data_IF_461953895774
#
_entry.id   IF_461953895774
#
_cell.length_a   1.000
_cell.length_b   1.000
_cell.length_c   1.000
_cell.angle_alpha   90.00
_cell.angle_beta   90.00
_cell.angle_gamma   90.00
#
_symmetry.space_group_name_H-M   'P 1'
#
loop_
_entity.id
_entity.type
_entity.pdbx_description
1 polymer ?
#
# COMPACT_ATOMS: atom_id res chain seq x y z
N UNK A 1 -1.76 -80.52 17.40
CA UNK A 1 -0.51 -80.20 16.88
C UNK A 1 -0.39 -78.34 16.77
N UNK A 2 0.13 -77.71 16.64
CA UNK A 2 0.60 -76.01 16.69
C UNK A 2 -0.40 -75.48 16.60
N UNK A 3 -0.70 -74.59 17.63
CA UNK A 3 -0.31 -73.03 17.89
C UNK A 3 -0.85 -72.37 16.87
N UNK A 4 -1.57 -71.14 17.03
CA UNK A 4 -0.77 -69.66 16.72
C UNK A 4 -1.68 -69.15 17.35
N UNK A 5 -0.79 -67.67 18.13
CA UNK A 5 -1.14 -66.67 19.19
C UNK A 5 -1.41 -65.45 18.39
N UNK A 6 -2.56 -65.53 19.36
CA UNK A 6 -2.96 -63.60 19.38
C UNK A 6 -1.98 -62.65 20.16
N UNK A 7 -1.14 -62.13 19.45
CA UNK A 7 -0.66 -60.51 20.22
C UNK A 7 -1.33 -59.66 20.53
N UNK A 8 -0.85 -59.15 21.75
CA UNK A 8 -1.59 -58.13 22.53
C UNK A 8 -1.29 -57.00 21.88
N UNK A 9 -2.34 -56.26 21.64
CA UNK A 9 -2.66 -54.80 20.74
C UNK A 9 -2.66 -54.10 22.41
N UNK A 10 -1.24 -52.88 21.89
CA UNK A 10 -1.11 -52.05 23.31
C UNK A 10 -2.11 -51.00 23.35
N UNK A 11 -2.56 -50.27 24.24
CA UNK A 11 -3.49 -48.94 24.48
C UNK A 11 -3.01 -47.53 23.35
N UNK A 12 -3.79 -47.48 22.72
CA UNK A 12 -3.68 -46.09 21.93
C UNK A 12 -4.05 -44.77 23.07
N UNK A 13 -2.76 -44.31 23.65
CA UNK A 13 -3.23 -43.16 23.69
C UNK A 13 -2.96 -41.74 23.02
N UNK A 14 -4.35 -41.34 22.57
CA UNK A 14 -4.31 -40.03 21.74
C UNK A 14 -3.88 -39.21 22.15
N UNK A 15 -2.81 -38.62 21.92
CA UNK A 15 -2.52 -37.37 22.29
C UNK A 15 -2.82 -36.47 21.71
N UNK A 16 -3.63 -35.47 21.94
CA UNK A 16 -4.76 -34.35 21.54
C UNK A 16 -3.31 -33.36 21.21
N UNK A 17 -2.54 -33.10 20.32
CA UNK A 17 -1.64 -32.00 20.16
C UNK A 17 -2.63 -31.12 19.61
N UNK A 18 -2.97 -29.77 20.62
CA UNK A 18 -3.97 -28.85 20.44
C UNK A 18 -3.35 -27.58 19.13
N UNK A 19 -3.31 -27.80 18.01
CA UNK A 19 -3.36 -26.98 17.35
C UNK A 19 -3.38 -25.26 17.43
N UNK A 20 -2.85 -24.78 18.12
CA UNK A 20 -2.80 -23.24 18.66
C UNK A 20 -2.68 -22.79 16.89
N UNK A 21 -3.23 -22.57 16.45
CA UNK A 21 -3.66 -21.46 14.68
C UNK A 21 -3.21 -20.00 15.95
N UNK A 22 -2.01 -19.62 15.89
CA UNK A 22 -1.85 -17.90 16.03
C UNK A 22 -2.27 -17.00 14.98
N UNK A 23 -3.55 -16.95 14.29
CA UNK A 23 -3.35 -16.21 13.51
C UNK A 23 -3.03 -14.82 13.59
N UNK A 24 -1.67 -14.90 12.80
CA UNK A 24 -1.14 -13.67 12.56
C UNK A 24 -1.65 -12.14 11.88
N UNK A 25 -1.86 -10.99 12.36
CA UNK A 25 -2.74 -10.82 11.94
C UNK A 25 -2.21 -10.07 10.45
N UNK A 26 -2.60 -10.21 9.30
CA UNK A 26 -2.37 -9.56 7.83
C UNK A 26 -2.57 -8.12 8.12
N UNK A 27 -1.35 -7.29 7.95
CA UNK A 27 -1.67 -5.87 7.65
C UNK A 27 -1.74 -5.70 6.15
N UNK A 28 -2.91 -4.73 6.02
CA UNK A 28 -3.22 -4.47 4.56
C UNK A 28 -2.54 -3.68 4.10
N UNK A 29 -1.90 -3.04 2.75
CA UNK A 29 -1.39 -2.11 2.15
C UNK A 29 -2.08 -0.43 2.52
N UNK A 30 -1.44 0.12 2.43
CA UNK A 30 -2.24 2.02 3.32
C UNK A 30 -2.48 1.83 1.15
N UNK A 31 -2.08 1.89 0.71
CA UNK A 31 -2.42 1.65 -0.86
C UNK A 31 -2.10 0.83 -1.94
N UNK A 32 -2.91 0.12 -2.61
CA UNK A 32 -2.76 -0.53 -4.00
C UNK A 32 -2.67 -0.11 -4.60
N UNK A 33 -2.79 -0.81 -6.56
CA UNK A 33 -2.06 -0.61 -7.96
C UNK A 33 -2.86 -1.55 -8.31
N UNK A 34 -3.24 -0.97 -9.60
CA UNK A 34 -4.08 -1.27 -10.80
C UNK A 34 -3.11 -1.09 -11.77
N UNK A 35 -2.26 -1.46 -12.54
CA UNK A 35 -2.10 -3.38 -12.37
C UNK A 35 -1.39 -3.49 -10.64
N UNK A 36 -1.53 -4.45 -10.24
CA UNK A 36 -0.93 -4.95 -8.87
C UNK A 36 0.83 -5.09 -9.65
N UNK A 37 1.79 -4.28 -8.23
CA UNK A 37 3.25 -4.65 -8.96
C UNK A 37 3.73 -4.03 -10.46
N UNK A 38 3.20 -2.19 -10.64
CA UNK A 38 2.97 -1.51 -12.10
C UNK A 38 4.48 -1.33 -12.17
N UNK A 39 4.84 -1.58 -13.24
CA UNK A 39 6.06 -0.99 -13.92
C UNK A 39 5.97 0.71 -14.48
N UNK A 40 7.34 0.91 -14.60
CA UNK A 40 7.27 2.12 -15.73
C UNK A 40 6.71 2.36 -16.38
N UNK A 41 5.97 1.68 -16.94
CA UNK A 41 5.39 1.50 -18.94
C UNK A 41 3.82 1.00 -18.28
N UNK A 42 3.34 0.87 -17.13
CA UNK A 42 1.54 0.44 -17.04
C UNK A 42 1.17 1.82 -16.96
N UNK A 43 0.24 1.92 -17.10
CA UNK A 43 -0.90 2.97 -16.76
C UNK A 43 -1.77 2.59 -15.62
N UNK A 44 -1.17 3.43 -14.63
CA UNK A 44 -1.68 3.47 -12.89
C UNK A 44 -2.52 4.00 -12.77
N UNK A 45 -3.22 2.96 -11.95
CA UNK A 45 -4.61 3.76 -10.74
C UNK A 45 -4.43 3.15 -9.35
N UNK A 46 -4.31 4.35 -8.45
CA UNK A 46 -3.79 3.87 -7.05
C UNK A 46 -5.17 3.66 -6.03
N UNK A 47 -5.27 2.85 -5.81
CA UNK A 47 -6.36 2.79 -4.35
C UNK A 47 -5.48 3.13 -3.31
N UNK A 48 -6.36 3.88 -2.41
CA UNK A 48 -5.96 4.45 -0.67
C UNK A 48 -6.87 4.03 0.02
N UNK A 49 -6.51 3.46 0.80
CA UNK A 49 -7.92 2.96 1.91
C UNK A 49 -7.49 3.68 3.10
N UNK A 50 -8.54 4.58 3.96
CA UNK A 50 -7.97 5.72 4.93
C UNK A 50 -8.21 4.51 6.22
N UNK A 51 -8.71 3.41 5.88
CA UNK A 51 -8.68 2.72 7.64
C UNK A 51 -7.68 2.07 7.32
N UNK A 52 -6.42 2.28 6.99
CA UNK A 52 -5.07 1.63 7.09
C UNK A 52 -4.01 2.90 7.58
N UNK A 53 -3.07 2.61 7.77
CA UNK A 53 -1.68 3.43 7.86
C UNK A 53 -2.03 3.58 9.34
N UNK A 54 -1.78 5.41 9.55
CA UNK A 54 -2.39 5.86 10.56
C UNK A 54 -3.68 6.57 11.11
N UNK A 55 -4.73 5.96 9.96
CA UNK A 55 -6.33 6.29 9.91
C UNK A 55 -6.34 7.49 10.33
N UNK A 56 -5.85 8.55 9.82
CA UNK A 56 -6.16 9.59 9.92
C UNK A 56 -7.48 10.57 8.98
N UNK A 57 -7.57 9.90 8.09
CA UNK A 57 -8.49 10.06 6.77
C UNK A 57 -9.38 9.08 7.29
N UNK A 58 -9.64 8.22 8.42
CA UNK A 58 -10.71 7.45 8.11
C UNK A 58 -12.25 8.10 8.44
N UNK A 59 -13.17 7.86 8.30
CA UNK A 59 -14.71 8.17 8.10
C UNK A 59 -14.74 9.60 7.18
N UNK A 60 -13.56 10.22 6.93
CA UNK A 60 -13.68 11.39 5.83
C UNK A 60 -14.65 11.18 4.85
N UNK A 61 -15.35 12.26 4.07
CA UNK A 61 -16.36 12.29 3.62
C UNK A 61 -16.41 13.66 2.52
N UNK A 62 -14.88 14.59 3.28
CA UNK A 62 -14.74 15.85 2.06
C UNK A 62 -13.86 15.23 0.97
N UNK A 63 -13.20 16.54 0.10
CA UNK A 63 -12.45 16.38 -0.77
C UNK A 63 -11.22 15.90 -0.35
N UNK A 64 -10.51 14.69 -0.87
CA UNK A 64 -9.39 14.42 -0.51
C UNK A 64 -8.10 14.39 -1.94
N UNK A 65 -7.10 15.21 -1.27
CA UNK A 65 -5.93 15.42 -2.49
C UNK A 65 -4.48 14.72 -2.03
N UNK A 66 -3.45 14.47 -3.37
CA UNK A 66 -2.48 13.71 -2.94
C UNK A 66 -1.50 14.96 -2.92
N UNK A 67 -0.55 14.84 -1.97
CA UNK A 67 1.15 15.58 -1.97
C UNK A 67 1.49 14.11 -2.65
N UNK A 68 2.56 14.05 -3.62
CA UNK A 68 2.73 12.98 -4.58
C UNK A 68 4.06 13.33 -5.20
N UNK A 69 5.17 12.36 -5.34
CA UNK A 69 6.33 13.28 -6.14
C UNK A 69 6.64 11.40 -6.04
N UNK A 70 8.15 11.25 -6.67
CA UNK A 70 8.81 9.45 -6.90
C UNK A 70 9.93 9.71 -6.13
N UNK A 71 10.29 8.33 -5.69
CA UNK A 71 11.94 7.89 -5.71
C UNK A 71 12.69 7.42 -6.73
N UNK A 72 13.63 8.16 -6.91
CA UNK A 72 14.35 7.51 -8.15
C UNK A 72 15.94 7.01 -7.82
N UNK A 73 16.43 6.52 -8.78
CA UNK A 73 17.79 6.31 -8.59
C UNK A 73 18.80 7.65 -7.98
N UNK A 74 18.09 8.98 -8.45
CA UNK A 74 19.07 9.54 -7.85
C UNK A 74 18.04 11.01 -6.65
N UNK A 75 17.33 10.16 -5.67
CA UNK A 75 16.93 10.25 -4.28
C UNK A 75 18.03 9.98 -3.61
N UNK A 76 18.19 10.54 -2.62
CA UNK A 76 19.67 10.58 -1.61
C UNK A 76 19.15 9.63 -0.69
N UNK A 77 17.65 9.42 -0.33
CA UNK A 77 16.74 8.50 0.43
C UNK A 77 15.25 8.94 0.59
N UNK A 78 14.68 7.96 1.48
CA UNK A 78 13.06 7.81 0.87
C UNK A 78 12.30 9.53 1.36
N UNK A 79 13.28 10.45 1.87
CA UNK A 79 12.39 11.59 2.29
C UNK A 79 12.87 12.70 0.99
N UNK A 80 13.83 12.11 0.24
CA UNK A 80 14.14 12.97 -1.35
C UNK A 80 13.17 12.68 -2.49
N UNK A 81 11.91 13.33 -1.94
CA UNK A 81 11.12 12.96 -3.06
C UNK A 81 11.54 13.85 -4.51
N UNK A 82 11.67 13.42 -5.63
CA UNK A 82 11.59 14.05 -6.80
C UNK A 82 10.34 14.33 -7.61
N UNK A 83 10.06 15.35 -8.41
CA UNK A 83 8.52 15.43 -9.35
C UNK A 83 7.74 15.89 -8.31
N UNK A 84 7.98 16.47 -7.07
CA UNK A 84 6.98 16.42 -6.09
C UNK A 84 5.65 17.25 -6.89
N UNK A 85 4.26 16.52 -7.30
CA UNK A 85 3.57 17.95 -8.19
C UNK A 85 2.52 18.88 -6.97
N UNK A 86 3.07 20.12 -7.67
CA UNK A 86 2.94 21.68 -7.11
C UNK A 86 3.56 21.14 -5.12
N UNK A 87 2.78 22.76 -4.23
CA UNK A 87 3.57 22.59 -3.13
C UNK A 87 2.68 22.00 -2.00
N UNK A 88 2.74 21.87 -0.26
CA UNK A 88 1.85 21.04 0.53
C UNK A 88 0.55 21.98 0.22
N UNK A 89 -0.16 22.00 0.30
CA UNK A 89 -1.82 22.46 0.41
C UNK A 89 -2.07 23.10 -0.40
N UNK A 90 -1.41 23.33 -1.48
CA UNK A 90 -1.88 23.48 -2.58
C UNK A 90 -2.84 22.54 -3.96
N UNK A 91 -4.46 23.03 -3.66
CA UNK A 91 -5.14 22.10 -4.36
C UNK A 91 -5.58 22.45 -5.38
N UNK A 92 -4.94 24.03 -6.19
CA UNK A 92 -4.54 23.87 -7.38
C UNK A 92 -4.18 23.15 -8.94
N UNK A 93 -3.05 22.73 -7.85
CA UNK A 93 -1.89 21.90 -8.80
C UNK A 93 -2.15 20.14 -8.59
N UNK A 94 -2.19 20.24 -6.87
CA UNK A 94 -2.21 18.47 -6.31
C UNK A 94 -3.85 17.76 -6.93
N UNK A 95 -3.32 16.74 -7.35
CA UNK A 95 -4.35 15.56 -7.79
C UNK A 95 -5.42 15.41 -6.39
N UNK A 96 -6.61 15.52 -7.07
CA UNK A 96 -7.51 15.30 -6.06
C UNK A 96 -7.86 13.80 -6.37
N UNK A 97 -8.67 13.26 -5.42
CA UNK A 97 -8.78 11.73 -5.37
C UNK A 97 -10.59 11.78 -5.43
N UNK A 98 -10.68 10.74 -6.33
CA UNK A 98 -11.86 10.50 -6.36
C UNK A 98 -12.70 8.67 -5.52
N UNK A 99 -13.76 9.21 -4.30
CA UNK A 99 -14.44 8.37 -3.67
C UNK A 99 -15.17 7.51 -4.26
N UNK A 100 -14.78 5.90 -4.12
CA UNK A 100 -14.98 5.06 -5.13
C UNK A 100 -15.65 4.07 -4.20
N UNK A 101 -15.76 4.05 -2.28
CA UNK A 101 -16.08 3.29 -1.52
C UNK A 101 -16.29 4.22 -0.01
N UNK A 102 -16.52 3.11 0.70
CA UNK A 102 -16.61 3.82 2.06
C UNK A 102 -14.90 3.69 2.67
N UNK A 103 -14.40 4.37 3.21
CA UNK A 103 -12.94 5.08 3.31
C UNK A 103 -11.98 4.18 2.03
N UNK A 104 -12.68 4.77 0.70
CA UNK A 104 -11.38 3.99 -0.58
C UNK A 104 -11.50 5.25 -1.25
N UNK A 105 -10.27 5.49 -1.79
CA UNK A 105 -10.00 6.58 -2.78
C UNK A 105 -9.11 6.20 -3.90
N UNK A 106 -9.65 6.64 -4.95
CA UNK A 106 -9.21 6.50 -6.49
C UNK A 106 -8.16 7.60 -6.89
N UNK A 107 -6.88 7.58 -7.27
CA UNK A 107 -6.33 8.40 -7.62
C UNK A 107 -5.88 7.91 -9.05
N UNK A 108 -5.80 8.69 -10.08
CA UNK A 108 -5.98 8.14 -11.64
C UNK A 108 -3.98 8.62 -11.96
N UNK A 109 -3.29 8.02 -12.00
CA UNK A 109 -1.91 7.99 -12.53
C UNK A 109 -1.98 7.95 -13.94
N UNK A 110 -2.56 7.12 -14.53
CA UNK A 110 -1.84 6.56 -16.01
C UNK A 110 -0.81 6.12 -15.91
N UNK A 111 -0.17 7.24 -17.67
CA UNK A 111 1.61 6.99 -17.36
C UNK A 111 2.19 7.76 -16.32
N UNK A 112 3.39 7.40 -15.73
CA UNK A 112 3.89 7.45 -14.78
C UNK A 112 4.93 8.79 -15.03
N UNK A 113 5.33 8.70 -16.51
CA UNK A 113 6.28 9.91 -16.86
C UNK A 113 5.61 10.78 -17.04
N UNK A 114 4.56 11.34 -17.77
CA UNK A 114 4.06 12.04 -18.00
C UNK A 114 3.27 13.20 -16.81
N UNK A 115 2.50 11.98 -15.68
CA UNK A 115 2.06 12.55 -14.60
C UNK A 115 2.80 12.97 -13.53
N UNK A 116 4.44 12.74 -13.44
CA UNK A 116 5.31 13.27 -12.82
C UNK A 116 6.07 14.22 -13.60
N UNK A 117 5.91 14.32 -14.92
CA UNK A 117 6.73 15.40 -15.65
C UNK A 117 8.55 14.46 -15.69
N UNK A 118 8.99 13.11 -15.55
CA UNK A 118 9.81 11.99 -15.36
C UNK A 118 10.36 12.19 -16.66
N UNK A 119 11.78 12.44 -16.59
CA UNK A 119 12.46 12.15 -18.27
C UNK A 119 12.68 11.38 -18.88
N UNK A 120 12.75 10.67 -20.17
CA UNK A 120 13.00 9.20 -20.21
C UNK A 120 14.25 8.34 -19.85
N UNK A 121 15.31 8.73 -19.54
CA UNK A 121 16.45 8.42 -18.89
C UNK A 121 16.65 8.13 -17.27
N UNK A 122 15.33 8.38 -16.77
CA UNK A 122 15.36 8.63 -15.42
C UNK A 122 14.76 7.21 -14.68
N UNK A 123 15.53 6.71 -13.45
CA UNK A 123 14.59 5.60 -13.07
C UNK A 123 13.85 5.66 -12.43
N UNK A 124 12.40 5.27 -11.96
CA UNK A 124 11.48 5.62 -10.84
C UNK A 124 11.45 4.47 -10.38
N UNK A 125 11.67 4.21 -8.83
CA UNK A 125 12.17 2.96 -8.18
C UNK A 125 10.56 2.77 -7.00
N UNK A 126 9.96 4.34 -6.71
CA UNK A 126 8.70 4.13 -5.57
C UNK A 126 7.68 5.31 -6.52
N UNK A 127 6.41 5.20 -6.21
CA UNK A 127 5.54 6.36 -5.93
C UNK A 127 5.58 6.62 -4.73
N UNK A 128 5.59 7.65 -4.54
CA UNK A 128 5.29 8.68 -2.86
C UNK A 128 4.00 9.30 -2.53
N UNK A 129 3.79 9.10 -1.48
CA UNK A 129 2.41 9.62 -0.73
C UNK A 129 2.22 10.18 0.40
N UNK A 130 1.46 11.49 0.08
CA UNK A 130 0.57 11.75 1.59
C UNK A 130 -0.49 12.38 1.13
N UNK A 131 -1.64 11.34 1.49
CA UNK A 131 -2.76 11.99 1.30
C UNK A 131 -3.78 13.41 2.37
N UNK A 132 -4.39 14.26 2.02
CA UNK A 132 -5.00 14.84 2.84
C UNK A 132 -6.34 15.51 2.60
N UNK A 133 -7.09 16.16 3.47
CA UNK A 133 -8.22 17.25 3.33
C UNK A 133 -7.66 17.94 2.74
N UNK A 134 -8.96 18.50 2.25
CA UNK A 134 -8.60 20.05 1.20
C UNK A 134 -8.24 21.91 2.02
N UNK A 135 -8.24 21.17 3.88
CA UNK A 135 -8.23 22.60 4.26
C UNK A 135 -6.61 21.97 4.91
N UNK A 136 -6.09 20.77 4.66
CA UNK A 136 -4.78 20.20 5.17
C UNK A 136 -4.85 19.54 6.69
N UNK A 137 -6.24 19.76 7.73
CA UNK A 137 -6.39 19.71 9.06
C UNK A 137 -6.53 18.27 9.22
N UNK A 138 -6.08 17.09 7.99
CA UNK A 138 -6.43 16.00 7.94
C UNK A 138 -5.48 15.16 7.16
N UNK A 139 -4.74 14.52 7.49
CA UNK A 139 -3.73 13.26 6.37
C UNK A 139 -4.58 11.92 6.56
N UNK A 140 -3.62 11.20 5.64
CA UNK A 140 -3.47 9.50 5.32
C UNK A 140 -2.02 9.78 5.23
N UNK A 141 -1.34 8.80 6.39
CA UNK A 141 -0.01 8.38 6.36
C UNK A 141 -0.08 6.76 6.77
N UNK A 142 0.97 6.33 6.55
CA UNK A 142 1.71 5.08 7.01
C UNK A 142 1.50 4.81 8.52
N UNK A 143 1.97 4.06 9.23
CA UNK A 143 1.94 3.64 10.50
C UNK A 143 3.24 4.81 10.92
N UNK A 144 2.58 5.29 12.28
CA UNK A 144 3.24 6.18 12.88
C UNK A 144 3.20 7.63 12.27
N UNK A 145 2.71 7.79 11.15
CA UNK A 145 2.55 9.17 10.30
C UNK A 145 3.49 9.44 9.96
N UNK A 146 4.47 7.92 9.22
CA UNK A 146 5.28 8.02 8.20
C UNK A 146 4.81 8.57 6.44
N UNK A 147 5.92 8.47 5.79
CA UNK A 147 5.75 8.33 4.12
C UNK A 147 5.19 7.29 3.59
N UNK A 148 4.05 7.35 2.37
CA UNK A 148 3.48 6.05 2.25
C UNK A 148 3.90 5.98 0.58
N UNK A 149 4.44 4.66 0.25
CA UNK A 149 5.29 4.44 -1.03
C UNK A 149 4.64 3.50 -1.49
N UNK A 150 4.75 3.35 -3.30
CA UNK A 150 3.88 1.72 -3.43
C UNK A 150 5.52 1.85 -4.61
N UNK A 151 5.72 0.54 -4.75
CA UNK A 151 6.58 0.05 -5.17
C UNK A 151 6.85 -0.45 -6.94
N UNK A 152 7.58 0.00 -7.34
CA UNK A 152 7.43 -0.03 -9.19
C UNK A 152 8.36 -1.82 -9.18
N UNK A 153 7.52 -2.48 -9.69
CA UNK A 153 8.18 -3.53 -10.54
C UNK A 153 9.19 -3.17 -11.29
N UNK A 154 10.78 -3.75 -11.10
CA UNK A 154 11.74 -3.65 -12.75
C UNK A 154 11.09 -4.73 -13.62
N UNK A 155 10.70 -4.31 -14.65
CA UNK A 155 10.43 -5.43 -16.03
C UNK A 155 11.44 -6.51 -16.16
#
# INVERSE_FOLDING_TARGET
MSSFGFHRLQSIRLLFIGCLAFALPLRAQVVTSIPPFPTIDDSVIVLFNAKEGDGGLQGFTGRVFAHTGVITTASVNLHDWKHVIGTWGDNSVQPELERVGEDLWRLNIGDIRSFYGVGPSETVLKLAFVFRSKDTQRTGRDIGGADIFLDLATG
#
